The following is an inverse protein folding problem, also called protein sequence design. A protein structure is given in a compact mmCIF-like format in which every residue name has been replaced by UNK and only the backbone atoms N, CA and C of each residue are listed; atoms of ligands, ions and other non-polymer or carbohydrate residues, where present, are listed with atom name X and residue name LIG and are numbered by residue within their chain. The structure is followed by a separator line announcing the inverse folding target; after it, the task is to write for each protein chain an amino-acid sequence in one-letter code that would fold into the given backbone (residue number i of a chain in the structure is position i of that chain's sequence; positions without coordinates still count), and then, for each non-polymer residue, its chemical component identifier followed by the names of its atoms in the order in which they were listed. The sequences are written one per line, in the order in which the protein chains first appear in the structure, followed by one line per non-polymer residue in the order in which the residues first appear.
data_IF_418764495803
#
_entry.id   IF_418764495803
#
_cell.length_a   1.000
_cell.length_b   1.000
_cell.length_c   1.000
_cell.angle_alpha   90.00
_cell.angle_beta   90.00
_cell.angle_gamma   90.00
#
_symmetry.space_group_name_H-M   'P 1'
#
loop_
_entity.id
_entity.type
_entity.pdbx_description
1 polymer ?
#
# COMPACT_ATOMS: atom_id res chain seq x y z
N UNK A 1 25.63 -22.01 -41.02
CA UNK A 1 24.05 -21.04 -41.62
C UNK A 1 24.00 -19.97 -40.34
N UNK A 2 24.22 -19.10 -40.88
CA UNK A 2 23.82 -17.89 -40.19
C UNK A 2 22.51 -17.26 -40.30
N UNK A 3 21.64 -16.68 -39.15
CA UNK A 3 20.25 -16.23 -39.41
C UNK A 3 20.33 -15.18 -38.70
N UNK A 4 20.54 -14.21 -39.46
CA UNK A 4 20.27 -12.69 -38.68
C UNK A 4 19.46 -12.57 -38.07
N UNK A 5 19.70 -11.25 -37.16
CA UNK A 5 18.45 -10.24 -36.29
C UNK A 5 17.91 -9.38 -37.55
N UNK A 6 16.37 -9.23 -36.97
CA UNK A 6 16.14 -7.92 -37.98
C UNK A 6 15.13 -7.39 -37.07
N UNK A 7 16.01 -5.97 -36.12
CA UNK A 7 14.82 -5.17 -34.80
C UNK A 7 14.17 -4.30 -36.31
N UNK A 8 13.24 -4.35 -35.83
CA UNK A 8 11.87 -3.09 -36.49
C UNK A 8 12.25 -2.15 -35.76
N UNK A 9 12.59 -0.76 -35.85
CA UNK A 9 12.62 0.67 -35.15
C UNK A 9 11.45 1.18 -36.28
N UNK A 10 10.70 1.48 -35.44
CA UNK A 10 9.40 2.26 -35.79
C UNK A 10 9.61 4.02 -35.37
N UNK A 11 10.37 4.41 -35.83
CA UNK A 11 10.40 6.16 -35.71
C UNK A 11 8.91 6.89 -36.06
N UNK A 12 8.47 7.87 -35.17
CA UNK A 12 7.00 8.22 -35.68
C UNK A 12 6.92 9.83 -36.00
N UNK A 13 7.37 10.39 -37.07
CA UNK A 13 7.44 11.83 -37.16
C UNK A 13 6.17 12.42 -36.73
N UNK A 14 6.14 14.09 -36.22
CA UNK A 14 5.42 14.43 -36.02
C UNK A 14 5.00 15.78 -37.23
N UNK A 15 3.79 15.82 -37.53
CA UNK A 15 3.82 16.95 -38.62
C UNK A 15 2.65 17.87 -37.52
N UNK A 16 3.77 19.63 -37.62
CA UNK A 16 3.52 20.68 -37.55
C UNK A 16 2.20 21.19 -38.22
N UNK A 17 1.32 22.07 -37.95
CA UNK A 17 0.28 22.94 -38.85
C UNK A 17 -0.14 23.72 -37.44
N UNK A 18 -0.54 24.85 -37.36
CA UNK A 18 -0.92 25.74 -37.74
C UNK A 18 -1.67 26.49 -37.60
N UNK A 19 -1.12 28.18 -36.72
CA UNK A 19 -2.15 29.10 -36.09
C UNK A 19 -3.64 29.41 -36.14
N UNK A 20 -4.45 29.63 -35.14
CA UNK A 20 -5.81 31.04 -35.50
C UNK A 20 -5.59 31.21 -34.45
N UNK A 21 -5.47 33.07 -34.46
CA UNK A 21 -5.98 33.64 -33.57
C UNK A 21 -7.17 33.96 -33.81
N UNK A 22 -7.73 34.50 -32.32
CA UNK A 22 -9.51 35.25 -32.18
C UNK A 22 -9.04 36.51 -31.14
N UNK A 23 -9.53 37.48 -31.86
CA UNK A 23 -9.56 38.70 -30.82
C UNK A 23 -10.88 38.96 -30.60
N UNK A 24 -10.96 39.42 -29.34
CA UNK A 24 -12.04 40.56 -29.09
C UNK A 24 -12.38 40.21 -27.55
N UNK A 25 -12.63 41.55 -26.75
CA UNK A 25 -12.91 42.61 -26.99
C UNK A 25 -13.79 43.63 -25.89
N UNK A 26 -13.38 44.21 -24.82
CA UNK A 26 -14.02 45.31 -23.65
C UNK A 26 -13.65 44.69 -22.41
N UNK A 27 -13.48 45.18 -21.77
CA UNK A 27 -13.02 46.81 -21.48
C UNK A 27 -14.20 46.97 -20.40
N UNK A 28 -14.09 47.12 -18.97
CA UNK A 28 -14.46 48.39 -17.91
C UNK A 28 -13.23 48.88 -16.74
N UNK A 29 -12.92 49.72 -16.63
CA UNK A 29 -12.10 50.25 -15.56
C UNK A 29 -12.81 51.16 -14.96
N UNK A 30 -12.20 50.51 -13.86
CA UNK A 30 -11.94 51.55 -12.57
C UNK A 30 -10.47 52.15 -12.29
N UNK A 31 -10.12 53.31 -12.13
CA UNK A 31 -9.33 53.99 -11.39
C UNK A 31 -9.83 54.09 -9.89
N UNK A 32 -9.38 54.10 -8.56
CA UNK A 32 -7.37 54.47 -8.23
C UNK A 32 -7.40 55.14 -7.42
N UNK A 33 -6.19 55.50 -6.53
CA UNK A 33 -6.04 56.35 -5.61
C UNK A 33 -5.90 55.39 -4.27
N UNK A 34 -4.13 55.61 -3.38
CA UNK A 34 -3.18 56.68 -3.75
C UNK A 34 -1.87 56.18 -2.63
N UNK A 35 -0.91 56.41 -3.08
CA UNK A 35 0.58 56.58 -2.36
C UNK A 35 0.13 57.20 -0.94
N UNK A 36 1.10 56.71 -0.19
CA UNK A 36 1.15 57.18 1.08
C UNK A 36 2.75 55.96 1.99
N UNK A 37 3.59 57.05 1.43
CA UNK A 37 5.31 56.33 2.77
C UNK A 37 5.09 57.42 4.02
N UNK A 38 5.41 56.65 4.89
CA UNK A 38 5.81 57.11 5.94
C UNK A 38 6.71 56.04 6.97
N UNK A 39 7.69 56.74 7.07
CA UNK A 39 8.95 56.30 7.93
C UNK A 39 8.83 56.61 9.47
N UNK A 40 9.75 55.42 10.44
CA UNK A 40 10.46 55.18 11.83
C UNK A 40 9.62 55.51 12.79
N UNK A 41 9.70 55.22 13.54
CA UNK A 41 10.52 55.35 15.06
C UNK A 41 9.71 53.83 15.86
N UNK A 42 10.55 53.09 16.82
CA UNK A 42 9.59 53.04 18.53
C UNK A 42 10.14 51.55 18.50
N UNK A 43 11.75 51.03 18.59
CA UNK A 43 11.81 49.59 19.62
C UNK A 43 11.41 49.62 20.93
N UNK A 44 11.28 48.52 21.23
CA UNK A 44 10.94 48.16 22.67
C UNK A 44 11.35 46.39 22.43
N UNK A 45 12.92 46.88 23.55
CA UNK A 45 13.33 45.64 23.72
C UNK A 45 12.47 44.39 24.74
N UNK A 46 12.63 42.96 24.55
CA UNK A 46 11.93 42.11 25.14
C UNK A 46 13.01 41.21 25.87
N UNK A 47 13.19 40.98 27.12
CA UNK A 47 14.49 39.96 27.62
C UNK A 47 14.57 38.64 26.82
N UNK A 48 16.26 38.39 26.62
CA UNK A 48 16.53 36.60 26.05
C UNK A 48 16.45 35.95 27.37
N UNK A 49 15.89 34.79 26.61
CA UNK A 49 15.78 33.33 27.68
C UNK A 49 17.18 32.74 27.93
N UNK A 50 17.84 32.29 28.78
CA UNK A 50 19.12 31.93 29.46
C UNK A 50 19.37 30.75 27.94
N UNK A 51 20.88 30.57 27.94
CA UNK A 51 21.39 29.68 27.27
C UNK A 51 21.10 27.99 27.75
N UNK A 52 20.39 27.06 27.48
CA UNK A 52 20.59 25.54 28.31
C UNK A 52 20.74 24.78 27.36
N UNK A 53 21.56 23.66 27.13
CA UNK A 53 21.92 22.98 26.77
C UNK A 53 21.44 22.42 25.16
N UNK A 54 22.35 22.06 24.30
CA UNK A 54 22.11 21.59 22.81
C UNK A 54 21.57 20.21 23.77
N UNK A 55 20.26 19.95 23.56
CA UNK A 55 19.62 18.50 23.13
C UNK A 55 19.37 17.97 21.42
N UNK A 56 20.36 17.30 21.08
CA UNK A 56 20.69 16.31 20.19
C UNK A 56 19.05 15.93 19.83
N UNK A 57 18.62 16.00 18.26
CA UNK A 57 17.44 15.54 17.45
C UNK A 57 17.39 14.33 17.65
N UNK A 58 16.35 13.84 18.17
CA UNK A 58 15.43 12.44 18.34
C UNK A 58 15.30 11.88 16.76
N UNK A 59 16.25 11.85 16.32
CA UNK A 59 16.27 11.01 15.02
C UNK A 59 17.50 10.77 14.04
N UNK A 60 18.16 10.21 15.10
CA UNK A 60 19.88 9.73 14.16
C UNK A 60 19.04 8.08 13.60
N UNK A 61 19.12 8.10 12.34
CA UNK A 61 19.28 6.58 11.90
C UNK A 61 19.87 5.37 12.76
N UNK A 62 19.66 4.84 13.21
CA UNK A 62 19.78 3.65 13.92
C UNK A 62 20.64 2.74 12.85
N UNK A 63 21.73 3.00 13.09
CA UNK A 63 23.02 1.84 11.98
C UNK A 63 22.94 0.55 12.60
N UNK A 64 22.14 -0.43 11.97
CA UNK A 64 22.01 -1.52 12.44
C UNK A 64 23.73 -1.86 12.04
N UNK A 65 23.95 -2.81 12.76
CA UNK A 65 25.27 -3.36 12.89
C UNK A 65 25.26 -4.30 11.83
N UNK A 66 26.30 -4.03 11.03
CA UNK A 66 26.57 -5.06 10.02
C UNK A 66 27.61 -6.03 10.31
N UNK A 67 26.87 -7.01 11.49
CA UNK A 67 27.64 -8.30 11.91
C UNK A 67 27.48 -9.59 10.96
N UNK A 68 27.99 -9.55 9.85
CA UNK A 68 27.36 -11.00 8.80
C UNK A 68 28.16 -10.78 7.77
N UNK A 69 29.02 -11.84 6.80
CA UNK A 69 29.39 -11.42 5.45
C UNK A 69 28.65 -10.74 4.60
N UNK A 70 29.81 -10.39 4.00
CA UNK A 70 29.15 -9.69 2.61
C UNK A 70 28.84 -11.01 1.51
N UNK A 71 27.22 -11.12 1.39
CA UNK A 71 27.36 -11.43 0.03
C UNK A 71 26.81 -12.67 0.00
N UNK A 72 25.85 -13.43 0.37
CA UNK A 72 24.69 -13.76 0.51
C UNK A 72 23.64 -13.53 0.91
N UNK A 73 22.74 -13.17 -0.28
CA UNK A 73 21.26 -12.65 0.33
C UNK A 73 20.42 -13.53 0.69
N UNK A 74 20.07 -13.48 2.12
CA UNK A 74 18.72 -14.61 2.53
C UNK A 74 17.82 -15.02 1.51
N UNK A 75 17.94 -16.33 1.09
CA UNK A 75 16.58 -16.83 0.16
C UNK A 75 16.16 -17.82 1.11
N UNK A 76 14.73 -17.30 1.14
CA UNK A 76 13.08 -18.04 1.91
C UNK A 76 13.06 -19.02 0.91
N UNK A 77 12.85 -20.10 1.41
CA UNK A 77 12.50 -21.21 1.20
C UNK A 77 10.93 -21.28 0.77
N UNK A 78 10.71 -22.09 -0.66
CA UNK A 78 9.20 -21.56 -1.20
C UNK A 78 8.34 -22.15 -0.27
N UNK A 79 7.15 -21.49 0.05
CA UNK A 79 6.19 -22.06 0.89
C UNK A 79 5.08 -22.73 0.13
N UNK A 80 4.71 -22.94 -1.03
CA UNK A 80 4.63 -23.92 -2.08
C UNK A 80 4.79 -25.54 -1.72
N UNK A 81 5.92 -25.75 -1.65
CA UNK A 81 6.80 -27.02 -1.26
C UNK A 81 7.45 -26.59 -0.03
N UNK A 82 6.97 -26.08 0.79
CA UNK A 82 7.78 -26.27 2.32
C UNK A 82 6.72 -25.83 3.48
N UNK A 83 6.53 -27.05 4.16
CA UNK A 83 5.74 -26.80 5.12
C UNK A 83 6.13 -26.00 6.74
N UNK A 84 5.02 -25.11 6.69
CA UNK A 84 5.49 -24.37 8.13
C UNK A 84 4.11 -24.71 9.35
N UNK A 85 4.81 -24.89 10.36
CA UNK A 85 3.82 -24.97 11.56
C UNK A 85 2.65 -23.82 11.46
N UNK A 86 1.55 -24.16 11.75
CA UNK A 86 0.46 -23.28 12.00
C UNK A 86 0.62 -22.70 13.24
N UNK A 87 0.15 -21.05 12.63
CA UNK A 87 0.43 -20.17 13.75
C UNK A 87 -0.83 -18.91 13.70
N UNK A 88 -1.57 -18.82 14.84
CA UNK A 88 -2.63 -18.01 15.39
C UNK A 88 -2.30 -16.38 14.52
N UNK A 89 -3.23 -16.41 13.90
CA UNK A 89 -2.55 -14.85 12.89
C UNK A 89 -2.29 -14.87 11.63
N UNK A 90 -2.19 -16.06 11.39
CA UNK A 90 -1.16 -16.38 9.65
C UNK A 90 -2.19 -17.33 8.99
N UNK A 91 -2.26 -16.61 7.74
CA UNK A 91 -3.57 -17.12 7.50
C UNK A 91 -3.26 -18.26 6.43
N UNK A 92 -3.86 -18.91 5.36
CA UNK A 92 -3.88 -19.74 4.26
C UNK A 92 -3.12 -18.93 2.92
N UNK A 93 -2.20 -19.19 2.27
CA UNK A 93 -1.41 -18.82 1.12
C UNK A 93 -2.27 -19.16 -0.08
N UNK A 94 -2.45 -17.94 -0.81
CA UNK A 94 -2.61 -18.00 -1.82
C UNK A 94 -1.38 -18.52 -3.22
N UNK A 95 -1.37 -19.12 -4.17
CA UNK A 95 -0.46 -19.75 -4.74
C UNK A 95 -0.90 -19.31 -5.92
N UNK A 96 0.78 -19.10 -6.45
CA UNK A 96 0.54 -19.06 -8.39
C UNK A 96 -0.45 -17.73 -8.55
N UNK A 97 -0.38 -16.74 -7.78
CA UNK A 97 -0.97 -15.71 -8.38
C UNK A 97 -0.50 -14.98 -8.94
N UNK A 98 -1.42 -13.95 -10.46
CA UNK A 98 -0.52 -13.27 -10.92
C UNK A 98 -0.83 -11.71 -10.33
N UNK A 99 0.70 -11.22 -10.17
CA UNK A 99 0.62 -9.96 -9.62
C UNK A 99 0.84 -8.79 -10.31
N UNK A 100 0.13 -7.89 -10.60
CA UNK A 100 0.09 -6.82 -11.67
C UNK A 100 0.84 -5.24 -10.45
N UNK A 101 1.31 -4.06 -11.41
CA UNK A 101 1.95 -3.30 -10.65
C UNK A 101 0.84 -1.98 -11.16
N UNK A 102 0.58 -1.38 -10.08
CA UNK A 102 -0.26 -0.04 -10.01
C UNK A 102 0.31 0.73 -9.03
N UNK A 103 -0.46 1.78 -9.16
CA UNK A 103 0.48 2.88 -8.28
C UNK A 103 -0.45 4.49 -7.69
N UNK A 104 -0.28 5.03 -7.03
CA UNK A 104 -1.05 6.18 -6.76
C UNK A 104 -0.51 7.27 -7.45
N UNK A 105 -1.92 7.92 -7.54
CA UNK A 105 -1.98 8.95 -8.42
C UNK A 105 -1.74 8.63 -10.28
N UNK A 106 -2.23 7.38 -10.58
CA UNK A 106 -2.05 6.94 -12.13
C UNK A 106 -3.14 7.52 -12.42
N UNK A 107 -3.10 8.15 -13.59
CA UNK A 107 -3.92 8.85 -14.58
C UNK A 107 -4.78 7.74 -15.03
N UNK A 108 -6.10 8.11 -15.59
CA UNK A 108 -6.76 7.02 -16.59
C UNK A 108 -6.17 7.24 -17.58
N UNK A 109 -6.50 5.85 -18.80
CA UNK A 109 -5.07 5.71 -20.08
C UNK A 109 -6.40 4.80 -20.51
N UNK A 110 -6.53 4.87 -22.18
CA UNK A 110 -7.73 4.18 -22.97
C UNK A 110 -7.80 2.64 -22.28
N UNK A 111 -6.73 1.81 -21.80
CA UNK A 111 -6.89 0.98 -21.36
C UNK A 111 -6.63 0.70 -19.62
N UNK A 112 -6.83 1.70 -18.80
CA UNK A 112 -7.20 1.66 -17.50
C UNK A 112 -8.29 3.05 -17.49
N UNK A 113 -9.58 2.66 -17.51
CA UNK A 113 -10.84 3.97 -17.13
C UNK A 113 -10.19 4.64 -15.76
N UNK A 114 -10.01 3.62 -14.79
CA UNK A 114 -10.15 3.95 -13.49
C UNK A 114 -8.90 4.31 -12.85
N UNK A 115 -8.53 6.44 -12.73
CA UNK A 115 -7.76 6.70 -11.94
C UNK A 115 -7.33 6.26 -10.68
N UNK A 116 -5.88 6.25 -9.85
CA UNK A 116 -5.87 6.05 -8.60
C UNK A 116 -5.81 7.36 -7.64
N UNK A 117 -6.10 8.07 -8.27
CA UNK A 117 -6.17 9.45 -7.34
C UNK A 117 -6.44 9.24 -5.82
N UNK A 118 -7.71 8.19 -6.20
CA UNK A 118 -8.60 7.59 -5.12
C UNK A 118 -8.53 5.89 -4.65
N UNK A 119 -8.69 5.73 -3.70
CA UNK A 119 -8.80 4.46 -3.65
C UNK A 119 -10.30 3.93 -2.72
N UNK A 120 -10.46 3.00 -2.59
CA UNK A 120 -11.79 2.51 -2.11
C UNK A 120 -12.11 2.58 -1.20
N UNK A 121 -11.32 3.39 0.22
CA UNK A 121 -11.06 3.68 1.09
C UNK A 121 -10.56 4.81 1.57
N UNK A 122 -10.36 5.65 0.49
CA UNK A 122 -9.59 7.01 0.69
C UNK A 122 -9.87 8.23 -0.42
N UNK A 123 -10.62 8.90 -0.18
CA UNK A 123 -11.05 9.85 -1.34
C UNK A 123 -9.71 11.09 -2.05
N UNK A 124 -9.05 10.93 -1.20
CA UNK A 124 -7.87 12.18 -0.86
C UNK A 124 -6.63 11.35 -0.98
N UNK A 125 -6.42 9.92 -1.77
CA UNK A 125 -5.20 8.40 -1.59
C UNK A 125 -4.05 9.87 -1.87
N UNK A 126 -4.11 9.90 -3.17
CA UNK A 126 -2.63 10.85 -3.67
C UNK A 126 -2.15 11.75 -2.60
N UNK A 127 -3.38 12.94 -2.40
CA UNK A 127 -2.87 13.79 -1.46
C UNK A 127 -2.31 13.25 -0.33
N UNK A 128 -3.15 12.36 0.34
CA UNK A 128 -2.43 11.45 1.58
C UNK A 128 -1.41 10.86 2.03
N UNK A 129 -0.92 10.63 0.60
CA UNK A 129 0.17 9.54 0.54
C UNK A 129 1.08 10.79 0.65
N UNK A 130 1.15 12.29 -0.03
CA UNK A 130 1.90 13.08 -0.26
C UNK A 130 2.25 13.31 -1.89
N UNK A 131 1.90 12.49 -2.37
CA UNK A 131 2.21 12.79 -3.78
C UNK A 131 1.87 11.86 -5.04
N UNK A 132 2.72 12.08 -6.41
CA UNK A 132 2.73 11.44 -7.24
C UNK A 132 3.47 9.98 -6.35
N UNK A 133 2.75 8.29 -6.72
CA UNK A 133 3.85 7.24 -6.72
C UNK A 133 4.61 7.41 -7.58
N UNK A 134 5.78 7.09 -8.29
CA UNK A 134 6.57 7.38 -10.02
C UNK A 134 6.91 6.06 -9.95
N UNK A 135 6.06 5.54 -10.66
CA UNK A 135 6.44 3.64 -10.94
C UNK A 135 7.87 3.37 -11.70
N UNK A 136 8.07 4.04 -12.20
CA UNK A 136 9.65 4.26 -12.70
C UNK A 136 10.51 3.79 -11.87
N UNK A 137 11.72 2.58 -11.43
CA UNK A 137 13.00 2.13 -10.64
C UNK A 137 14.01 3.59 -10.32
N UNK A 138 14.04 4.25 -11.14
CA UNK A 138 15.14 5.83 -11.17
C UNK A 138 14.33 6.69 -10.17
N UNK A 139 13.70 6.49 -10.01
CA UNK A 139 12.92 7.66 -9.07
C UNK A 139 12.07 6.92 -7.56
N UNK A 140 13.03 5.48 -6.89
CA UNK A 140 13.43 5.15 -6.13
C UNK A 140 14.32 5.70 -4.93
N UNK A 141 13.91 5.89 -4.04
CA UNK A 141 15.13 5.61 -2.70
C UNK A 141 15.88 4.61 -2.57
N UNK A 142 16.99 4.30 -1.75
CA UNK A 142 17.50 2.97 -1.47
C UNK A 142 16.05 2.21 -0.52
N UNK A 143 15.21 2.59 0.39
CA UNK A 143 13.85 2.48 0.66
C UNK A 143 13.06 2.01 -0.16
N UNK A 144 13.14 2.19 -1.05
CA UNK A 144 11.86 2.29 -2.36
C UNK A 144 10.72 2.86 -2.44
N UNK A 145 10.95 4.21 -1.14
CA UNK A 145 9.98 5.62 -1.25
C UNK A 145 10.32 6.13 -2.65
N UNK A 146 9.23 6.89 -2.87
CA UNK A 146 9.51 7.87 -4.17
C UNK A 146 10.86 9.15 -3.75
N UNK A 147 11.85 9.46 -4.87
CA UNK A 147 12.72 10.33 -4.25
C UNK A 147 11.53 11.67 -4.31
N UNK A 148 10.39 12.50 -4.49
CA UNK A 148 9.89 13.70 -4.65
C UNK A 148 9.58 14.08 -3.32
N UNK A 149 9.47 13.08 -2.40
CA UNK A 149 8.62 13.37 -1.05
C UNK A 149 8.97 11.99 -0.36
N UNK A 150 8.68 12.66 0.68
CA UNK A 150 8.86 11.52 1.95
C UNK A 150 7.07 11.13 2.51
N UNK A 151 6.99 9.96 2.15
CA UNK A 151 5.75 9.28 2.22
C UNK A 151 5.01 9.48 3.28
N UNK A 152 3.93 10.14 3.42
CA UNK A 152 2.53 9.74 4.38
C UNK A 152 1.92 8.95 4.96
N UNK A 153 1.61 8.13 3.82
CA UNK A 153 1.35 6.84 4.02
C UNK A 153 1.98 5.75 3.44
N UNK A 154 1.80 4.31 3.74
CA UNK A 154 2.70 3.30 3.81
C UNK A 154 2.98 2.95 2.47
N UNK A 155 4.60 3.07 2.02
CA UNK A 155 5.05 2.94 0.54
C UNK A 155 4.64 1.49 0.13
N UNK A 156 4.80 0.50 0.81
CA UNK A 156 4.38 -1.07 0.67
C UNK A 156 2.68 -1.19 0.86
N UNK A 157 2.37 -1.10 -0.22
CA UNK A 157 0.78 -1.28 -0.68
C UNK A 157 0.43 -2.16 -1.65
N UNK A 158 -0.87 -2.69 -1.59
CA UNK A 158 -1.41 -3.33 -2.49
C UNK A 158 -3.13 -3.20 -2.31
N UNK A 159 -3.62 -3.71 -3.78
CA UNK A 159 -5.40 -3.92 -3.80
C UNK A 159 -5.33 -5.63 -4.19
N UNK A 160 -7.07 -5.75 -3.47
CA UNK A 160 -7.14 -6.94 -2.98
C UNK A 160 -8.29 -7.03 -4.08
N UNK A 161 -8.99 -7.68 -4.26
CA UNK A 161 -10.43 -7.48 -5.67
C UNK A 161 -11.73 -7.83 -4.66
N UNK A 162 -11.82 -7.23 -3.32
CA UNK A 162 -13.17 -7.05 -2.90
C UNK A 162 -12.78 -5.34 -1.29
N UNK A 163 -14.15 -5.21 -1.84
CA UNK A 163 -14.55 -4.29 -0.97
C UNK A 163 -15.44 -4.48 0.48
N UNK A 164 -15.23 -4.30 1.48
CA UNK A 164 -15.65 -4.23 2.39
C UNK A 164 -17.31 -3.90 2.79
N UNK A 165 -17.26 -2.65 2.05
CA UNK A 165 -18.05 -1.51 2.54
C UNK A 165 -19.35 -1.07 0.98
N UNK A 166 -20.79 -0.87 1.76
CA UNK A 166 -21.41 -0.45 0.75
C UNK A 166 -21.35 1.16 1.22
N UNK A 167 -20.26 2.12 0.66
CA UNK A 167 -20.55 3.69 1.18
C UNK A 167 -20.22 3.51 2.64
N UNK A 168 -20.23 4.50 3.41
CA UNK A 168 -20.37 5.31 4.59
C UNK A 168 -20.79 4.34 5.68
N UNK A 169 -22.23 3.69 4.99
CA UNK A 169 -22.93 3.75 6.42
C UNK A 169 -23.40 2.18 6.68
N UNK A 170 -22.72 1.34 5.59
CA UNK A 170 -22.66 0.12 5.92
C UNK A 170 -21.85 -1.24 5.37
N UNK A 171 -22.16 -1.95 5.60
CA UNK A 171 -20.80 -3.86 5.42
C UNK A 171 -21.99 -4.02 4.24
N UNK A 172 -21.24 -4.97 3.22
CA UNK A 172 -21.84 -6.03 2.38
C UNK A 172 -22.20 -6.72 3.64
N UNK A 173 -23.83 -7.57 3.04
CA UNK A 173 -24.18 -8.41 3.59
C UNK A 173 -23.53 -9.63 3.89
N UNK A 174 -22.17 -9.82 2.53
CA UNK A 174 -21.53 -11.19 3.11
C UNK A 174 -20.44 -11.06 4.18
N UNK A 175 -19.99 -9.85 4.20
CA UNK A 175 -19.02 -9.41 4.91
C UNK A 175 -18.57 -10.42 6.24
N UNK A 176 -19.49 -10.08 7.13
CA UNK A 176 -19.45 -10.28 8.89
C UNK A 176 -19.06 -12.41 8.54
N UNK A 177 -19.53 -12.74 7.68
CA UNK A 177 -19.35 -14.47 7.57
C UNK A 177 -18.38 -14.60 6.86
N UNK A 178 -17.74 -14.03 5.96
CA UNK A 178 -16.82 -14.06 5.12
C UNK A 178 -15.52 -13.74 5.40
N UNK A 179 -15.24 -12.49 6.16
CA UNK A 179 -14.10 -12.13 6.69
C UNK A 179 -13.81 -12.74 8.29
N UNK A 180 -12.25 -13.12 8.15
CA UNK A 180 -12.02 -14.27 9.46
C UNK A 180 -12.07 -13.39 10.27
N UNK A 181 -11.45 -11.79 10.26
CA UNK A 181 -11.27 -10.96 11.40
C UNK A 181 -12.35 -9.91 11.63
N UNK A 182 -13.53 -10.31 10.69
CA UNK A 182 -14.57 -9.06 10.88
C UNK A 182 -15.14 -8.85 12.39
N UNK A 183 -15.37 -9.76 13.17
CA UNK A 183 -15.89 -9.76 14.38
C UNK A 183 -15.08 -9.12 15.79
N UNK A 184 -13.36 -9.55 15.49
CA UNK A 184 -11.97 -8.96 16.11
C UNK A 184 -12.25 -7.10 15.82
N UNK A 185 -12.37 -6.83 14.34
CA UNK A 185 -12.33 -6.19 13.78
C UNK A 185 -12.98 -4.98 13.70
N UNK A 186 -14.20 -5.38 13.76
CA UNK A 186 -15.67 -4.45 13.47
C UNK A 186 -15.69 -3.10 14.26
N UNK A 187 -15.63 -2.04 14.29
CA UNK A 187 -15.85 -1.06 14.82
C UNK A 187 -16.93 -0.09 14.66
N UNK A 188 -17.56 0.02 13.39
CA UNK A 188 -19.22 0.70 13.47
C UNK A 188 -19.19 -0.03 11.55
N UNK A 189 -20.44 0.38 11.43
CA UNK A 189 -21.06 0.07 9.82
C UNK A 189 -20.30 1.44 8.76
N UNK A 190 -19.84 0.75 7.84
CA UNK A 190 -19.34 1.47 6.83
C UNK A 190 -17.72 2.07 7.13
N UNK A 191 -16.99 1.67 8.66
CA UNK A 191 -15.66 1.53 8.54
C UNK A 191 -15.01 -0.23 7.68
N UNK A 192 -14.31 0.04 7.12
CA UNK A 192 -13.82 -1.29 6.59
C UNK A 192 -13.02 -1.95 7.39
N UNK A 193 -13.19 -3.43 7.58
CA UNK A 193 -12.44 -3.74 8.39
C UNK A 193 -10.98 -4.46 7.28
N UNK A 194 -11.00 -4.69 6.49
CA UNK A 194 -9.95 -5.11 5.33
C UNK A 194 -8.84 -3.72 5.34
N UNK A 195 -9.14 -2.41 4.98
CA UNK A 195 -7.81 -1.35 4.82
C UNK A 195 -7.10 -1.59 6.02
N UNK A 196 -6.01 -1.86 5.78
CA UNK A 196 -4.60 -1.72 6.44
C UNK A 196 -4.25 -3.14 6.93
N UNK A 197 -5.08 -4.12 6.34
CA UNK A 197 -4.41 -5.40 6.99
C UNK A 197 -3.54 -5.69 6.16
N UNK A 198 -2.05 -6.88 6.92
CA UNK A 198 -1.48 -6.77 6.58
C UNK A 198 -1.78 -8.40 5.25
N UNK A 199 -0.49 -8.55 4.39
CA UNK A 199 -0.09 -9.46 3.31
C UNK A 199 1.27 -9.75 3.36
N UNK A 200 1.94 -10.67 3.35
CA UNK A 200 3.16 -11.58 3.31
C UNK A 200 2.86 -12.13 1.58
N UNK A 201 4.01 -11.28 0.70
CA UNK A 201 4.33 -11.28 -0.38
C UNK A 201 5.30 -12.50 -0.70
N UNK A 202 5.60 -13.49 -1.23
CA UNK A 202 6.33 -14.14 -1.68
C UNK A 202 7.22 -14.21 -3.61
N UNK A 203 8.15 -14.09 -3.52
CA UNK A 203 8.50 -14.24 -4.89
C UNK A 203 10.34 -14.46 -5.07
N UNK A 204 10.62 -15.51 -5.79
CA UNK A 204 11.78 -16.23 -6.00
C UNK A 204 13.17 -16.08 -4.90
N UNK A 205 12.11 -16.52 -3.52
CA UNK A 205 13.28 -16.74 -1.97
C UNK A 205 13.06 -15.33 -1.21
N UNK A 206 12.31 -14.14 -1.97
CA UNK A 206 12.74 -12.97 -1.28
C UNK A 206 10.84 -13.13 -0.76
N UNK A 207 10.71 -12.37 0.59
CA UNK A 207 9.38 -12.07 0.85
C UNK A 207 9.52 -10.67 1.60
N UNK A 208 8.22 -9.46 1.00
CA UNK A 208 8.07 -8.49 1.94
C UNK A 208 6.12 -8.60 2.86
N UNK A 209 6.60 -7.34 3.14
CA UNK A 209 4.60 -7.47 3.77
C UNK A 209 4.36 -6.18 3.40
N UNK A 210 3.19 -5.75 3.06
CA UNK A 210 2.46 -4.79 2.49
C UNK A 210 1.04 -4.58 2.88
N UNK A 211 0.42 -3.02 3.55
CA UNK A 211 -0.55 -2.88 3.74
C UNK A 211 -1.92 -3.08 2.39
N UNK A 212 -3.26 -3.80 2.95
CA UNK A 212 -3.70 -3.28 2.31
C UNK A 212 -4.80 -2.09 1.83
N UNK A 213 -4.55 -1.56 0.86
CA UNK A 213 -4.99 0.52 1.07
C UNK A 213 -6.01 0.24 -0.38
N UNK A 214 -6.61 -0.80 -1.39
CA UNK A 214 -7.41 -0.51 -2.29
C UNK A 214 -8.24 -1.45 -2.70
N UNK A 215 -8.81 -1.68 -3.76
CA UNK A 215 -9.60 -2.45 -4.02
C UNK A 215 -9.89 -2.89 -5.57
N UNK A 216 -9.47 -4.07 -6.60
CA UNK A 216 -8.82 -3.91 -7.16
C UNK A 216 -8.05 -5.71 -7.68
N UNK A 217 -7.72 -6.17 -7.96
CA UNK A 217 -7.58 -5.82 -10.07
C UNK A 217 -8.94 -6.14 -10.21
N UNK A 218 -9.70 -5.60 -11.29
CA UNK A 218 -11.06 -5.51 -12.16
C UNK A 218 -12.24 -5.41 -11.36
N UNK A 219 -12.33 -5.99 -10.21
CA UNK A 219 -13.77 -6.28 -9.27
C UNK A 219 -13.02 -5.96 -7.85
N UNK A 220 -14.44 -5.66 -7.22
CA UNK A 220 -14.51 -5.40 -5.62
C UNK A 220 -15.24 -6.08 -4.89
N UNK A 221 -15.65 -7.82 -5.25
CA UNK A 221 -17.00 -8.22 -4.54
C UNK A 221 -16.52 -9.81 -4.70
N UNK A 222 -14.94 -10.07 -4.95
CA UNK A 222 -14.31 -11.71 -5.47
C UNK A 222 -14.30 -12.31 -4.01
N UNK A 223 -14.64 -12.81 -3.03
CA UNK A 223 -14.71 -12.40 -1.79
C UNK A 223 -14.73 -14.21 -1.44
N UNK A 224 -15.10 -15.15 -2.93
CA UNK A 224 -14.47 -16.26 -2.71
C UNK A 224 -12.88 -16.44 -3.06
N UNK A 225 -12.59 -15.78 -3.79
CA UNK A 225 -11.07 -15.94 -3.90
C UNK A 225 -10.53 -15.42 -2.62
N UNK A 226 -10.43 -13.78 -2.50
CA UNK A 226 -9.86 -12.96 -1.26
C UNK A 226 -9.60 -13.89 0.18
N UNK A 227 -11.09 -14.68 0.35
CA UNK A 227 -10.93 -15.22 1.60
C UNK A 227 -11.36 -16.46 1.57
N UNK A 228 -11.56 -17.46 0.59
CA UNK A 228 -11.37 -18.45 -0.01
C UNK A 228 -10.31 -19.49 -0.58
N UNK A 229 -10.74 -20.43 -1.35
CA UNK A 229 -9.87 -21.09 -2.24
C UNK A 229 -10.00 -21.02 -3.91
N UNK A 230 -10.97 -20.28 -4.24
CA UNK A 230 -11.10 -20.30 -5.71
C UNK A 230 -10.02 -19.10 -6.33
N UNK A 231 -9.76 -19.34 -7.60
CA UNK A 231 -8.80 -18.95 -8.52
C UNK A 231 -9.83 -16.89 -8.45
N UNK A 232 -9.17 -15.74 -8.68
CA UNK A 232 -9.54 -14.93 -9.30
C UNK A 232 -10.46 -14.20 -9.85
N UNK A 233 -11.61 -14.00 -10.03
CA UNK A 233 -12.76 -14.21 -10.79
C UNK A 233 -12.58 -13.05 -12.32
N UNK A 234 -11.47 -12.73 -12.42
CA UNK A 234 -11.47 -12.59 -13.57
C UNK A 234 -10.48 -12.26 -14.58
N UNK A 235 -10.30 -12.58 -15.76
CA UNK A 235 -9.74 -12.64 -16.52
C UNK A 235 -8.74 -12.25 -17.28
N UNK A 236 -9.02 -10.94 -17.36
CA UNK A 236 -7.82 -10.17 -17.94
C UNK A 236 -6.89 -9.65 -17.39
N UNK A 237 -5.40 -9.03 -17.74
CA UNK A 237 -4.33 -9.07 -17.56
C UNK A 237 -3.70 -11.11 -16.93
N UNK A 238 -4.18 -11.88 -17.61
CA UNK A 238 -3.11 -12.99 -17.31
C UNK A 238 -4.25 -13.12 -15.69
N UNK A 239 -5.54 -13.22 -15.78
CA UNK A 239 -6.10 -13.47 -14.37
C UNK A 239 -5.68 -12.57 -12.71
N UNK A 240 -5.00 -11.78 -13.14
CA UNK A 240 -4.43 -11.06 -11.96
C UNK A 240 -5.45 -10.64 -10.83
N UNK A 241 -5.19 -11.26 -9.80
CA UNK A 241 -5.73 -11.77 -8.35
C UNK A 241 -4.89 -10.57 -6.96
N UNK A 242 -3.98 -9.68 -7.32
CA UNK A 242 -3.10 -9.00 -6.57
C UNK A 242 -3.10 -8.01 -7.25
N UNK A 243 -2.97 -6.47 -6.85
CA UNK A 243 -2.22 -5.47 -7.51
C UNK A 243 -1.12 -5.01 -6.11
N UNK A 244 0.15 -4.90 -6.50
CA UNK A 244 1.24 -4.55 -5.63
C UNK A 244 2.07 -2.93 -6.19
N UNK A 245 2.14 -2.22 -5.06
CA UNK A 245 2.70 -1.18 -5.37
C UNK A 245 4.22 -1.35 -6.28
N UNK A 246 4.80 -0.15 -6.53
CA UNK A 246 6.27 -0.37 -7.27
C UNK A 246 6.94 -0.77 -6.31
N UNK A 247 6.95 -0.24 -4.93
CA UNK A 247 7.79 -0.53 -3.86
C UNK A 247 7.98 -2.20 -3.15
N UNK A 248 6.82 -2.44 -3.41
CA UNK A 248 6.63 -4.00 -3.77
C UNK A 248 7.52 -4.94 -4.64
N UNK A 249 7.21 -4.21 -5.64
CA UNK A 249 7.95 -4.65 -7.07
C UNK A 249 9.33 -4.83 -6.89
N UNK A 250 9.92 -3.51 -6.55
CA UNK A 250 11.12 -3.26 -6.39
C UNK A 250 11.83 -4.00 -4.86
N UNK A 251 11.32 -3.79 -4.34
CA UNK A 251 11.99 -4.97 -3.20
C UNK A 251 12.14 -6.47 -3.85
N UNK A 252 11.13 -6.99 -4.43
CA UNK A 252 10.79 -8.22 -4.41
C UNK A 252 11.87 -8.43 -6.47
N UNK A 253 12.55 -7.60 -6.59
CA UNK A 253 13.01 -7.64 -7.81
C UNK A 253 12.51 -8.23 -8.92
N UNK A 254 10.96 -7.80 -9.20
CA UNK A 254 10.06 -8.23 -10.30
C UNK A 254 10.69 -7.58 -11.62
N UNK A 255 11.06 -8.16 -12.90
CA UNK A 255 11.49 -7.39 -13.97
C UNK A 255 10.55 -6.77 -14.87
N UNK A 256 9.24 -6.85 -14.98
CA UNK A 256 8.39 -6.59 -16.19
C UNK A 256 6.70 -6.51 -15.79
N UNK A 257 7.14 -6.14 -14.65
CA UNK A 257 5.43 -5.59 -13.86
C UNK A 257 4.78 -6.02 -13.85
N UNK A 258 4.94 -7.57 -14.27
CA UNK A 258 3.76 -8.25 -13.58
C UNK A 258 4.76 -9.87 -12.78
N UNK A 259 4.36 -10.96 -12.63
CA UNK A 259 4.92 -11.98 -11.69
C UNK A 259 3.87 -12.75 -10.86
N UNK A 260 4.40 -14.24 -10.93
CA UNK A 260 3.64 -15.27 -10.17
C UNK A 260 3.98 -14.89 -8.64
N UNK A 261 3.69 -14.61 -8.21
CA UNK A 261 3.62 -14.35 -6.44
C UNK A 261 2.91 -15.48 -5.33
N UNK A 262 2.92 -15.69 -4.66
CA UNK A 262 2.59 -16.07 -3.29
C UNK A 262 2.15 -15.31 -2.35
N UNK A 263 0.98 -14.97 -2.09
CA UNK A 263 0.17 -14.50 -0.77
C UNK A 263 -0.56 -15.03 0.21
N UNK A 264 -0.81 -14.11 1.40
CA UNK A 264 -1.25 -14.31 2.00
C UNK A 264 -1.81 -13.55 2.99
N UNK A 265 -2.89 -13.62 4.11
CA UNK A 265 -3.07 -12.21 5.19
C UNK A 265 -2.20 -12.67 6.27
N UNK A 266 -1.52 -11.76 7.00
CA UNK A 266 -1.12 -12.16 8.19
C UNK A 266 -1.53 -10.45 9.26
N UNK A 267 -1.51 -11.07 10.66
CA UNK A 267 -1.29 -10.25 11.59
C UNK A 267 -0.11 -9.58 12.06
N UNK A 268 -0.55 -8.02 12.45
CA UNK A 268 0.54 -7.19 12.33
C UNK A 268 1.37 -7.43 13.35
N UNK A 269 1.12 -8.17 14.52
CA UNK A 269 2.38 -8.44 15.36
C UNK A 269 2.99 -9.96 14.79
N UNK A 270 3.19 -10.62 13.57
CA UNK A 270 3.72 -11.37 13.23
C UNK A 270 4.94 -10.79 11.96
N UNK A 271 3.97 -9.69 11.24
CA UNK A 271 5.00 -8.48 10.76
C UNK A 271 6.43 -8.33 11.15
N UNK A 272 7.41 -8.60 10.97
CA UNK A 272 8.71 -8.70 10.72
C UNK A 272 9.23 -6.87 10.28
N UNK A 273 10.29 -6.24 10.48
CA UNK A 273 10.65 -4.89 10.55
C UNK A 273 11.55 -5.01 9.28
N UNK A 274 11.47 -4.25 8.33
CA UNK A 274 11.78 -4.18 7.00
C UNK A 274 11.74 -2.75 6.34
N UNK A 275 11.66 -2.89 5.11
CA UNK A 275 11.68 -0.99 4.24
C UNK A 275 10.36 -0.74 4.81
N UNK A 276 8.81 -1.40 4.59
CA UNK A 276 7.81 -1.40 4.77
C UNK A 276 7.16 -0.88 6.35
N UNK A 277 8.52 -0.71 7.22
CA UNK A 277 7.88 -0.49 8.52
C UNK A 277 8.67 0.87 8.37
N UNK A 278 9.58 1.63 7.61
CA UNK A 278 9.82 3.19 8.00
C UNK A 278 8.67 4.15 8.22
N UNK A 279 8.07 4.20 7.31
CA UNK A 279 7.16 5.62 6.77
C UNK A 279 5.40 4.65 6.79
N UNK A 280 4.82 6.19 6.62
CA UNK A 280 3.52 6.18 7.04
C UNK A 280 2.77 5.99 8.01
N UNK A 281 1.60 7.27 8.16
CA UNK A 281 0.71 7.32 9.68
C UNK A 281 -0.28 6.59 9.54
N UNK A 282 -0.37 5.20 8.63
CA UNK A 282 -1.29 4.46 8.51
C UNK A 282 -0.22 3.44 8.87
N UNK A 283 0.90 3.56 9.04
CA UNK A 283 1.76 2.49 9.75
C UNK A 283 1.90 1.87 11.42
N UNK A 284 1.53 0.96 11.75
CA UNK A 284 1.43 0.72 13.08
C UNK A 284 3.19 0.58 13.56
N UNK A 285 4.27 0.39 12.61
CA UNK A 285 5.37 0.69 12.96
C UNK A 285 5.37 2.33 13.37
N UNK A 286 5.12 3.02 12.54
CA UNK A 286 5.53 4.42 13.19
C UNK A 286 4.79 5.05 13.61
N UNK A 287 3.11 4.80 13.89
CA UNK A 287 2.31 5.36 14.64
C UNK A 287 1.71 4.41 15.78
N UNK A 288 1.76 4.68 17.27
CA UNK A 288 1.89 3.46 17.69
C UNK A 288 -0.14 3.80 18.25
N UNK A 289 -0.59 4.96 18.12
CA UNK A 289 -2.17 5.16 17.87
C UNK A 289 -2.97 3.97 17.05
N UNK A 290 -2.45 3.70 16.25
CA UNK A 290 -3.47 2.46 15.47
C UNK A 290 -3.51 1.39 16.32
N UNK A 291 -4.92 0.90 16.17
CA UNK A 291 -5.25 -0.51 16.91
C UNK A 291 -4.66 -1.36 16.76
N UNK A 292 -3.87 -1.97 15.57
CA UNK A 292 -2.84 -3.22 15.16
C UNK A 292 -1.93 -2.89 16.17
N UNK A 293 -1.15 -1.44 16.14
CA UNK A 293 0.12 -1.19 17.25
C UNK A 293 0.08 -1.25 18.55
N UNK A 294 -1.47 -1.16 18.83
CA UNK A 294 -1.80 -1.17 20.19
C UNK A 294 -1.92 -2.80 20.94
N UNK A 295 -2.54 -3.01 19.96
CA UNK A 295 -3.34 -5.08 20.13
C UNK A 295 -1.94 -5.92 20.24
N UNK A 296 -0.34 -5.26 19.28
CA UNK A 296 0.54 -6.12 19.66
C UNK A 296 1.51 -5.63 21.17
N UNK A 297 1.18 -4.79 21.34
CA UNK A 297 1.90 -4.24 23.07
C UNK A 297 1.47 -4.51 24.10
N UNK A 298 -0.61 -4.68 23.99
CA UNK A 298 -0.90 -5.12 25.18
C UNK A 298 -0.59 -6.86 24.91
N UNK A 299 -0.35 -7.73 23.80
CA UNK A 299 0.15 -9.07 23.87
C UNK A 299 1.74 -9.31 24.19
N UNK A 300 2.57 -7.91 24.41
CA UNK A 300 3.97 -8.18 24.97
C UNK A 300 3.81 -7.37 26.59
N UNK A 301 2.92 -6.98 26.83
CA UNK A 301 2.82 -6.56 28.11
C UNK A 301 1.73 -7.71 29.14
N UNK A 302 1.02 -8.57 28.42
CA UNK A 302 0.66 -10.00 28.62
C UNK A 302 1.78 -11.14 29.12
N UNK A 303 2.70 -10.68 29.11
CA UNK A 303 4.04 -11.73 29.94
C UNK A 303 3.97 -12.50 30.57
N UNK A 304 2.34 -12.23 31.40
CA UNK A 304 2.00 -13.54 32.15
C UNK A 304 0.72 -14.39 31.86
N UNK A 305 1.14 -15.48 31.60
CA UNK A 305 0.35 -16.53 30.70
C UNK A 305 -1.20 -15.98 30.99
N UNK A 306 -1.88 -15.61 29.67
CA UNK A 306 -3.57 -15.72 29.96
C UNK A 306 -3.41 -16.67 28.62
N UNK A 307 -3.51 -17.46 28.88
CA UNK A 307 -4.14 -18.59 27.35
C UNK A 307 -5.27 -17.68 27.09
N UNK A 308 -4.56 -18.08 25.33
CA UNK A 308 -5.71 -17.14 24.19
C UNK A 308 -7.13 -17.95 24.94
N UNK A 309 -8.06 -16.99 24.78
CA UNK A 309 -9.48 -17.30 25.00
C UNK A 309 -9.33 -18.58 23.58
N UNK A 310 -9.60 -19.61 22.71
CA UNK A 310 -9.98 -20.36 21.69
C UNK A 310 -10.45 -19.35 20.81
N UNK A 311 -9.82 -18.61 20.11
CA UNK A 311 -10.54 -18.32 18.75
C UNK A 311 -10.78 -19.57 17.70
N UNK A 312 -11.90 -19.81 17.67
CA UNK A 312 -12.05 -21.24 16.93
C UNK A 312 -11.96 -21.46 15.56
N UNK A 313 -11.32 -22.51 15.72
CA UNK A 313 -10.12 -23.09 14.90
C UNK A 313 -10.58 -22.69 13.47
N UNK A 314 -9.40 -22.02 12.50
CA UNK A 314 -9.68 -22.00 11.08
C UNK A 314 -10.59 -23.74 10.65
N UNK A 315 -11.75 -23.35 10.06
CA UNK A 315 -12.98 -24.21 9.71
C UNK A 315 -12.12 -25.44 8.63
N UNK A 316 -11.65 -26.41 9.04
CA UNK A 316 -11.56 -27.24 7.93
C UNK A 316 -11.60 -26.74 6.97
N UNK A 317 -10.80 -27.35 5.39
CA UNK A 317 -10.72 -27.09 4.13
C UNK A 317 -12.03 -28.08 3.77
N UNK A 318 -12.62 -29.06 4.41
CA UNK A 318 -13.48 -29.55 4.18
C UNK A 318 -15.12 -28.95 4.78
N UNK A 319 -15.11 -28.19 5.70
CA UNK A 319 -16.33 -27.94 5.85
C UNK A 319 -16.50 -26.68 4.77
N UNK A 320 -15.61 -26.00 3.77
CA UNK A 320 -16.27 -25.25 2.32
C UNK A 320 -17.00 -25.80 1.92
N UNK A 321 -17.87 -26.84 1.82
CA UNK A 321 -19.15 -27.24 0.92
C UNK A 321 -20.06 -26.13 1.00
N UNK A 322 -19.97 -25.78 -1.01
CA UNK A 322 -21.39 -25.20 -1.02
C UNK A 322 -22.47 -26.12 -1.09
N UNK A 323 -23.76 -25.47 -0.28
CA UNK A 323 -24.90 -26.36 -0.13
C UNK A 323 -25.09 -27.16 1.02
N UNK A 324 -25.84 -26.22 2.11
CA UNK A 324 -27.33 -26.43 3.09
C UNK A 324 -28.18 -25.13 3.30
N UNK A 325 -28.95 -25.10 2.38
CA UNK A 325 -29.96 -24.60 2.41
C UNK A 325 -31.12 -25.25 3.75
N UNK A 326 -30.81 -24.45 4.98
CA UNK A 326 -32.50 -24.74 5.67
C UNK A 326 -32.88 -23.30 5.57
#
# INVERSE_FOLDING_TARGET
MVRTVAAVLLLWMVPGSGGAAVQSGGGVSIRGGSSGSVEVSGEKEVPAPAQGGRLAPPNAPVKFAAGGRKGEEMRYADPKTTKFPAKVGVYPWHFDVTATVFWIGEAPTARNKTPNHKSSWDQLWQANYGGFDHPDTEFRTEDFCPKGFVPRLNPFYVALPYNDCVGSSAHKPEAERVIPWFKRDFERAGRSVCKGVWVQIFYEGRYCFAQWEDCGPFTTDDWEYVFGSKPPKNANNNAAGIDISPAVRDFLGIPSGSARVHWRFVDFHLVKEGPWAKYGLNNPFVNKELKHARLKDARRGKGGRVAPKAVPAPMDRKDWSPYRVR
#
